data_IF_775352765256
#
_entry.id   IF_775352765256
#
_cell.length_a   1.000
_cell.length_b   1.000
_cell.length_c   1.000
_cell.angle_alpha   90.00
_cell.angle_beta   90.00
_cell.angle_gamma   90.00
#
_symmetry.space_group_name_H-M   'P 1'
#
loop_
_entity.id
_entity.type
_entity.pdbx_description
1 polymer ?
#
# COMPACT_ATOMS: atom_id res chain seq x y z
N UNK A 1 -17.98 -15.11 11.44
CA UNK A 1 -19.05 -13.69 11.75
C UNK A 1 -18.10 -12.36 12.33
N UNK A 2 -17.88 -12.42 13.36
CA UNK A 2 -16.72 -11.49 14.05
C UNK A 2 -15.75 -10.63 13.30
N UNK A 3 -15.35 -11.99 12.42
CA UNK A 3 -14.56 -11.32 11.18
C UNK A 3 -14.96 -10.51 9.94
N UNK A 4 -16.40 -10.66 9.80
CA UNK A 4 -16.88 -9.58 8.64
C UNK A 4 -17.29 -8.44 9.03
N UNK A 5 -17.72 -8.84 10.29
CA UNK A 5 -18.06 -7.34 11.38
C UNK A 5 -17.00 -6.10 11.66
N UNK A 6 -15.89 -6.62 11.78
CA UNK A 6 -14.78 -6.28 12.44
C UNK A 6 -14.05 -5.35 10.50
N UNK A 7 -14.35 -6.35 9.38
CA UNK A 7 -13.90 -5.51 8.14
C UNK A 7 -14.96 -4.61 7.48
N UNK A 8 -16.12 -4.50 8.21
CA UNK A 8 -17.06 -3.39 7.37
C UNK A 8 -16.95 -2.10 8.67
N UNK A 9 -16.49 -2.56 9.90
CA UNK A 9 -15.69 -1.05 10.65
C UNK A 9 -14.68 -1.01 10.24
N UNK A 10 -13.81 -1.20 9.74
CA UNK A 10 -12.42 -0.51 9.66
C UNK A 10 -12.61 -0.06 7.93
N UNK A 11 -13.82 -0.42 7.01
CA UNK A 11 -14.45 0.24 5.85
C UNK A 11 -14.71 1.48 6.14
N UNK A 12 -15.51 1.42 7.25
CA UNK A 12 -16.51 2.87 7.66
C UNK A 12 -16.20 3.91 8.39
N UNK A 13 -14.79 3.44 9.06
CA UNK A 13 -13.89 3.67 10.14
C UNK A 13 -12.74 5.18 8.92
N UNK A 14 -12.21 4.03 7.87
CA UNK A 14 -11.40 4.78 6.49
C UNK A 14 -12.18 5.85 6.23
N UNK A 15 -13.41 5.37 5.82
CA UNK A 15 -14.56 6.62 5.33
C UNK A 15 -14.78 8.11 6.29
N UNK A 16 -15.36 7.55 7.32
CA UNK A 16 -15.50 8.41 8.43
C UNK A 16 -14.06 9.42 8.76
N UNK A 17 -13.13 8.72 8.80
CA UNK A 17 -11.57 9.48 9.22
C UNK A 17 -11.61 10.36 7.85
N UNK A 18 -11.66 9.70 6.60
CA UNK A 18 -11.43 10.50 5.60
C UNK A 18 -12.29 12.08 5.35
N UNK A 19 -13.61 11.97 5.77
CA UNK A 19 -14.14 12.81 5.65
C UNK A 19 -14.26 14.15 6.87
N UNK A 20 -13.75 13.54 8.23
CA UNK A 20 -13.61 14.32 9.22
C UNK A 20 -12.13 14.93 8.93
N UNK A 21 -11.21 14.65 8.35
CA UNK A 21 -9.83 15.34 7.75
C UNK A 21 -10.20 16.27 7.09
N UNK A 22 -10.80 15.73 6.02
CA UNK A 22 -11.25 16.77 4.81
C UNK A 22 -11.46 18.09 5.30
N UNK A 23 -12.59 17.80 6.54
CA UNK A 23 -13.15 19.39 7.34
C UNK A 23 -12.25 20.01 7.95
N UNK A 24 -11.32 19.39 8.80
CA UNK A 24 -10.18 20.05 9.47
C UNK A 24 -8.85 20.30 8.72
N UNK A 25 -8.81 19.76 7.76
CA UNK A 25 -7.44 20.61 7.03
C UNK A 25 -7.19 20.82 6.12
N UNK A 26 -7.93 21.49 5.53
CA UNK A 26 -8.21 22.01 3.94
C UNK A 26 -7.21 21.42 2.71
N UNK A 27 -6.02 22.04 2.43
CA UNK A 27 -5.29 21.96 1.76
C UNK A 27 -3.96 20.74 1.98
N UNK A 28 -4.32 20.30 3.11
CA UNK A 28 -2.80 19.13 3.50
C UNK A 28 -3.47 17.54 3.02
N UNK A 29 -5.02 17.65 2.24
CA UNK A 29 -4.99 16.60 2.01
C UNK A 29 -4.26 15.15 1.27
N UNK A 30 -3.28 16.10 0.65
CA UNK A 30 -2.59 14.65 -0.34
C UNK A 30 -1.59 14.22 1.10
N UNK A 31 -1.17 14.62 2.09
CA UNK A 31 -0.93 13.29 3.37
C UNK A 31 -1.89 12.77 3.94
N UNK A 32 -2.97 12.99 4.33
CA UNK A 32 -4.14 12.30 4.79
C UNK A 32 -4.52 11.48 3.81
N UNK A 33 -4.80 11.74 2.84
CA UNK A 33 -4.97 10.67 1.78
C UNK A 33 -4.31 9.50 1.91
N UNK A 34 -2.31 9.57 1.69
CA UNK A 34 -2.14 8.70 1.74
C UNK A 34 -2.16 7.96 3.29
N UNK A 35 -2.26 8.15 4.32
CA UNK A 35 -3.10 7.77 5.81
C UNK A 35 -4.30 6.60 5.36
N UNK A 36 -4.99 7.25 4.74
CA UNK A 36 -6.50 6.80 4.21
C UNK A 36 -6.12 5.61 3.37
N UNK A 37 -5.53 5.94 2.32
CA UNK A 37 -4.83 4.98 1.60
C UNK A 37 -3.82 3.30 2.12
N UNK A 38 -3.10 3.95 3.01
CA UNK A 38 -2.49 2.50 3.85
C UNK A 38 -3.48 1.97 4.38
N UNK A 39 -4.37 2.42 5.36
CA UNK A 39 -5.31 2.10 5.92
C UNK A 39 -6.53 1.14 5.50
N UNK A 40 -6.87 1.93 4.08
CA UNK A 40 -7.70 0.85 2.87
C UNK A 40 -6.91 -0.10 2.57
N UNK A 41 -6.02 -0.37 2.21
CA UNK A 41 -5.09 -1.11 1.81
C UNK A 41 -4.59 -2.24 2.74
N UNK A 42 -4.95 -2.07 3.99
CA UNK A 42 -4.55 -3.08 5.40
C UNK A 42 -5.90 -3.70 5.04
N UNK A 43 -6.93 -3.07 5.66
CA UNK A 43 -8.37 -4.01 5.31
C UNK A 43 -8.24 -4.70 4.24
N UNK A 44 -8.10 -4.40 2.83
CA UNK A 44 -8.42 -4.85 1.52
C UNK A 44 -8.02 -6.10 1.59
N UNK A 45 -6.42 -5.80 2.45
CA UNK A 45 -5.43 -7.23 2.26
C UNK A 45 -6.17 -8.25 3.77
N UNK A 46 -6.67 -7.66 4.37
CA UNK A 46 -7.39 -8.92 5.58
C UNK A 46 -8.43 -9.43 5.04
N UNK A 47 -9.54 -8.27 4.38
CA UNK A 47 -10.75 -8.81 3.80
C UNK A 47 -10.41 -9.90 2.93
N UNK A 48 -9.73 -9.89 2.26
CA UNK A 48 -9.17 -11.02 0.45
C UNK A 48 -8.10 -11.96 1.27
N UNK A 49 -7.79 -12.19 2.25
CA UNK A 49 -6.41 -12.97 2.80
C UNK A 49 -5.37 -13.04 1.89
N UNK A 50 -5.29 -11.81 2.38
CA UNK A 50 -3.77 -11.42 1.21
C UNK A 50 -2.61 -12.21 1.99
N UNK A 51 -1.63 -12.35 1.30
CA UNK A 51 -0.49 -12.87 2.00
C UNK A 51 0.69 -11.57 2.34
N UNK A 52 0.36 -10.34 1.64
CA UNK A 52 1.38 -9.57 1.78
C UNK A 52 0.86 -8.22 0.85
N UNK A 53 1.10 -7.16 1.01
CA UNK A 53 0.99 -5.86 0.84
C UNK A 53 1.67 -5.14 -0.40
N UNK A 54 1.77 -5.63 -1.37
CA UNK A 54 2.53 -5.18 -2.49
C UNK A 54 2.42 -3.87 -3.06
N UNK A 55 2.97 -2.28 -2.91
CA UNK A 55 3.05 -1.21 -2.89
C UNK A 55 4.36 -0.86 -3.76
N UNK A 56 4.00 0.58 -4.76
CA UNK A 56 4.67 1.14 -5.85
C UNK A 56 4.21 2.48 -5.98
N UNK A 57 5.31 3.22 -5.71
CA UNK A 57 5.28 4.86 -5.30
C UNK A 57 6.95 5.17 -5.61
N UNK A 58 6.95 6.47 -6.32
CA UNK A 58 8.09 6.77 -6.65
C UNK A 58 8.71 7.75 -5.34
N UNK A 59 7.96 7.77 -4.42
CA UNK A 59 8.16 8.69 -3.38
C UNK A 59 8.64 8.09 -1.55
N UNK A 60 9.71 8.39 -1.36
CA UNK A 60 10.33 7.67 -0.18
C UNK A 60 8.96 8.06 1.05
N UNK A 61 8.63 9.47 0.98
CA UNK A 61 8.13 9.63 2.29
C UNK A 61 6.44 8.69 2.23
N UNK A 62 5.80 8.59 1.04
CA UNK A 62 4.48 7.83 0.63
C UNK A 62 5.15 6.35 0.89
N UNK A 63 5.66 5.79 0.67
CA UNK A 63 7.00 4.77 1.55
C UNK A 63 6.76 4.58 2.91
N UNK A 64 6.94 5.91 3.38
CA UNK A 64 7.46 5.70 5.02
C UNK A 64 5.89 5.96 5.86
N UNK A 65 5.11 6.90 4.91
CA UNK A 65 3.80 6.68 5.57
C UNK A 65 3.11 5.69 5.78
N UNK A 66 3.27 4.80 4.33
CA UNK A 66 2.43 2.82 4.75
C UNK A 66 3.24 2.75 6.22
N UNK A 67 4.44 2.29 5.95
CA UNK A 67 5.66 1.83 6.99
C UNK A 67 4.89 2.01 8.21
N UNK A 68 4.64 3.42 8.49
CA UNK A 68 4.76 3.98 10.14
C UNK A 68 3.08 3.31 10.52
N UNK A 69 2.10 2.88 9.57
CA UNK A 69 1.08 2.27 10.53
C UNK A 69 1.37 0.71 10.67
N UNK A 70 2.47 0.11 10.69
CA UNK A 70 2.98 -0.85 11.15
C UNK A 70 1.85 -2.12 10.70
N UNK A 71 1.39 -2.21 10.17
CA UNK A 71 0.23 -3.30 9.68
C UNK A 71 0.74 -4.56 9.76
N UNK A 72 -0.25 -5.26 9.87
CA UNK A 72 -0.12 -6.84 9.67
C UNK A 72 0.50 -7.43 8.88
N UNK A 73 0.80 -6.49 7.40
CA UNK A 73 0.53 -7.72 5.95
C UNK A 73 2.46 -6.78 5.79
N UNK A 74 3.34 -7.62 5.60
CA UNK A 74 5.15 -7.06 4.80
C UNK A 74 4.26 -6.42 3.53
N UNK A 75 5.27 -4.94 3.71
CA UNK A 75 5.21 -3.82 2.67
C UNK A 75 6.10 -4.80 1.46
N UNK A 76 5.68 -5.15 0.33
CA UNK A 76 6.54 -5.38 -0.62
C UNK A 76 6.75 -4.39 -1.40
N UNK A 77 7.77 -4.20 -1.72
CA UNK A 77 8.75 -2.53 -2.57
C UNK A 77 9.40 -2.59 -3.27
N UNK A 78 8.82 -3.02 -4.71
CA UNK A 78 9.63 -3.25 -5.94
C UNK A 78 10.18 -1.42 -6.61
N UNK A 79 11.40 -1.65 -6.68
CA UNK A 79 12.25 -0.74 -7.74
C UNK A 79 13.18 -1.11 -8.13
N UNK A 80 13.48 -0.35 -9.44
CA UNK A 80 14.68 -0.40 -10.52
C UNK A 80 15.76 0.00 -9.65
N UNK A 81 15.44 1.38 -8.72
CA UNK A 81 16.57 2.30 -8.01
C UNK A 81 17.09 1.48 -6.64
N UNK A 82 18.66 1.40 -6.85
CA UNK A 82 18.82 0.45 -6.03
C UNK A 82 19.13 1.14 -4.30
N UNK A 83 19.25 2.75 -4.86
CA UNK A 83 18.98 4.01 -4.03
C UNK A 83 17.63 3.98 -3.23
N UNK A 84 17.05 3.75 -4.22
CA UNK A 84 15.39 3.78 -3.11
C UNK A 84 15.27 2.34 -2.49
N UNK A 85 16.15 1.30 -3.03
CA UNK A 85 15.49 -0.06 -2.23
C UNK A 85 16.73 0.14 -0.91
N UNK A 86 17.67 0.72 -0.75
CA UNK A 86 18.58 0.73 0.46
C UNK A 86 17.64 1.65 1.00
N UNK A 87 16.98 2.66 0.56
CA UNK A 87 15.87 3.69 2.01
C UNK A 87 14.85 2.74 2.26
N UNK A 88 14.07 2.19 1.68
CA UNK A 88 13.43 0.85 2.13
C UNK A 88 13.62 -0.03 3.10
N UNK A 89 15.15 -0.49 3.05
CA UNK A 89 15.55 -1.16 4.35
C UNK A 89 15.34 -0.80 5.76
N UNK A 90 15.38 0.71 5.76
CA UNK A 90 15.26 1.59 6.88
C UNK A 90 14.25 1.48 7.13
N UNK A 91 12.83 0.64 6.97
CA UNK A 91 11.38 1.27 7.35
C UNK A 91 10.95 -0.09 7.56
N UNK A 92 9.96 0.28 8.58
CA UNK A 92 9.69 -1.48 9.82
C UNK A 92 8.68 -1.67 8.63
N UNK A 93 8.69 -3.08 8.29
CA UNK A 93 7.92 -4.05 7.70
C UNK A 93 8.02 -3.96 5.78
N UNK A 94 9.05 -2.86 5.64
CA UNK A 94 8.87 -3.44 4.43
C UNK A 94 10.09 -4.24 4.05
N UNK A 95 9.85 -5.06 2.73
CA UNK A 95 10.59 -5.58 2.37
C UNK A 95 10.95 -5.37 0.98
N UNK A 96 12.39 -4.43 0.41
CA UNK A 96 12.49 -4.49 -0.84
C UNK A 96 13.10 -5.26 -1.78
N UNK A 97 12.46 -5.08 -3.20
CA UNK A 97 12.55 -6.09 -4.22
C UNK A 97 13.16 -5.35 -5.29
N UNK A 98 14.66 -6.05 -5.73
CA UNK A 98 15.12 -5.37 -7.12
C UNK A 98 14.27 -5.68 -8.21
N UNK A 99 13.29 -4.60 -8.94
CA UNK A 99 12.33 -5.01 -10.38
C UNK A 99 13.04 -4.51 -11.30
N UNK A 100 14.01 -4.53 -12.60
CA UNK A 100 14.12 -4.09 -14.01
C UNK A 100 13.09 -3.36 -14.17
N UNK A 101 11.92 -3.69 -14.05
CA UNK A 101 10.55 -2.78 -14.97
C UNK A 101 9.36 -2.99 -14.04
N UNK A 102 9.42 -2.38 -13.29
CA UNK A 102 7.84 -2.72 -12.34
C UNK A 102 6.56 -2.28 -13.17
N UNK A 103 6.92 -1.93 -13.88
CA UNK A 103 5.27 -1.61 -14.79
C UNK A 103 5.16 -2.71 -15.90
N UNK A 104 5.99 -3.45 -15.98
CA UNK A 104 5.83 -4.72 -16.89
C UNK A 104 5.06 -5.70 -16.58
N UNK A 105 4.03 -6.26 -17.04
CA UNK A 105 2.67 -7.01 -16.50
C UNK A 105 2.33 -7.03 -15.47
N UNK A 106 2.25 -8.12 -14.37
CA UNK A 106 1.68 -8.37 -13.37
C UNK A 106 2.61 -7.93 -12.33
N UNK A 107 2.80 -6.83 -11.93
CA UNK A 107 4.08 -6.45 -11.04
C UNK A 107 3.54 -6.43 -9.61
N UNK A 108 2.49 -6.90 -9.07
CA UNK A 108 1.77 -7.27 -7.75
C UNK A 108 2.08 -8.78 -7.57
N UNK A 109 1.80 -9.67 -8.50
CA UNK A 109 2.65 -10.92 -8.87
C UNK A 109 3.85 -11.11 -8.87
N UNK A 110 4.47 -10.53 -9.59
CA UNK A 110 5.96 -10.43 -9.80
C UNK A 110 6.95 -10.07 -8.33
N UNK A 111 6.05 -9.11 -8.13
CA UNK A 111 6.65 -9.09 -6.60
C UNK A 111 6.41 -10.30 -5.27
N UNK A 112 5.34 -10.89 -5.11
CA UNK A 112 4.97 -11.74 -4.85
C UNK A 112 5.36 -13.50 -5.03
N UNK A 113 5.52 -13.66 -6.35
CA UNK A 113 6.91 -14.29 -6.67
C UNK A 113 8.38 -14.45 -5.91
N UNK A 114 8.57 -13.25 -6.30
CA UNK A 114 9.68 -12.83 -6.36
C UNK A 114 9.97 -13.07 -4.69
N UNK A 115 9.62 -12.89 -3.54
CA UNK A 115 9.55 -12.56 -2.35
C UNK A 115 9.57 -14.46 -1.78
N UNK A 116 9.19 -14.92 -2.66
CA UNK A 116 8.88 -16.55 -2.64
C UNK A 116 7.80 -16.91 -1.97
N UNK A 117 6.65 -16.01 -2.06
CA UNK A 117 5.16 -16.64 -1.23
C UNK A 117 3.98 -16.34 -2.27
N UNK A 118 3.13 -17.17 -1.54
CA UNK A 118 1.89 -17.70 -3.10
C UNK A 118 0.86 -17.54 -2.23
N UNK A 119 0.06 -17.47 -3.08
CA UNK A 119 -1.48 -17.12 -2.89
C UNK A 119 -1.91 -15.73 -3.08
N UNK A 120 -2.59 -14.92 -2.76
CA UNK A 120 -2.75 -13.39 -3.26
C UNK A 120 -2.23 -12.46 -2.39
N UNK A 121 -1.94 -11.06 -3.36
CA UNK A 121 -1.42 -9.84 -2.79
C UNK A 121 -2.09 -9.01 -2.98
N UNK A 122 -2.48 -7.87 -1.93
CA UNK A 122 -3.47 -6.96 -2.14
C UNK A 122 -2.16 -5.85 -2.39
N UNK A 123 -2.32 -4.72 -3.19
CA UNK A 123 -1.51 -3.47 -3.87
C UNK A 123 -2.18 -2.30 -3.91
N UNK A 124 -1.56 -1.66 -3.92
CA UNK A 124 -1.78 0.38 -3.66
C UNK A 124 -0.72 0.19 -4.77
N UNK A 125 -0.79 1.38 -5.92
CA UNK A 125 0.20 2.19 -6.48
C UNK A 125 -0.32 3.41 -6.85
N UNK A 126 0.07 4.42 -6.83
CA UNK A 126 0.41 5.63 -7.37
C UNK A 126 0.97 5.96 -8.32
N UNK A 127 -0.05 6.24 -8.93
CA UNK A 127 -0.16 7.35 -10.44
C UNK A 127 -0.01 8.50 -10.64
N UNK A 128 1.10 9.42 -11.11
CA UNK A 128 0.66 10.04 -11.28
C UNK A 128 2.17 10.88 -10.94
N UNK A 129 2.44 11.95 -11.36
CA UNK A 129 3.70 13.10 -10.89
C UNK A 129 3.07 13.89 -9.78
N UNK A 130 1.95 14.72 -10.22
CA UNK A 130 1.65 16.13 -9.46
C UNK A 130 0.40 15.43 -8.63
N UNK A 131 -0.36 16.55 -8.59
CA UNK A 131 -1.47 16.80 -7.51
C UNK A 131 -2.70 16.11 -7.83
N UNK A 132 -3.07 15.75 -9.08
CA UNK A 132 -3.67 15.27 -9.94
C UNK A 132 -3.59 13.36 -9.43
N UNK A 133 -2.67 12.97 -9.10
CA UNK A 133 -2.15 11.84 -8.88
C UNK A 133 -3.19 10.98 -8.01
N UNK A 134 -3.53 9.82 -8.93
CA UNK A 134 -4.71 8.60 -8.08
C UNK A 134 -3.71 7.47 -7.46
N UNK A 135 -4.43 7.11 -6.80
CA UNK A 135 -4.15 5.59 -6.32
C UNK A 135 -5.13 5.03 -7.19
N UNK A 136 -4.27 3.55 -7.71
CA UNK A 136 -4.92 2.20 -7.57
C UNK A 136 -4.57 1.30 -6.27
N UNK A 137 -5.95 0.82 -6.31
CA UNK A 137 -5.48 -0.49 -5.26
C UNK A 137 -6.58 -1.98 -6.11
N UNK A 138 -5.97 -2.79 -5.53
CA UNK A 138 -6.63 -4.15 -5.82
C UNK A 138 -6.12 -5.57 -5.28
N UNK A 139 -6.76 -6.35 -5.80
CA UNK A 139 -5.91 -7.67 -5.44
C UNK A 139 -6.06 -8.44 -6.56
N UNK A 140 -4.61 -9.37 -6.53
CA UNK A 140 -4.49 -10.51 -7.48
C UNK A 140 -3.55 -11.09 -6.50
N UNK A 141 -4.24 -12.53 -7.99
CA UNK A 141 -3.73 -14.26 -7.40
C UNK A 141 -2.29 -14.74 -7.92
N UNK A 142 -1.65 -15.39 -7.40
CA UNK A 142 -0.32 -15.73 -7.85
C UNK A 142 -0.86 -17.06 -8.40
#
# INVERSE_FOLDING_TARGET
>A
MLAAGKIIQATEHAEDYRDSLKQFMGDRSVELTVDVIARAAQSLAYAEKATALALRTGSALRLAQFSKHRGRYMILYGSADEARLRKAQLLWGVHPIHVANIEAGDWPVTLLKTAELDGSVAYAAWKGDDDEAAWEMGVRRG
#
